data_IF_915577571175
#
_entry.id   IF_915577571175
#
_cell.length_a   1.000
_cell.length_b   1.000
_cell.length_c   1.000
_cell.angle_alpha   90.00
_cell.angle_beta   90.00
_cell.angle_gamma   90.00
#
_symmetry.space_group_name_H-M   'P 1'
#
loop_
_entity.id
_entity.type
_entity.pdbx_description
1 polymer ?
#
# COMPACT_ATOMS: atom_id res chain seq x y z
N UNK A 1 -5.94 71.21 -35.13
CA UNK A 1 -5.73 70.18 -34.86
C UNK A 1 -4.88 69.10 -34.80
N UNK A 2 -4.71 68.37 -34.07
CA UNK A 2 -3.06 67.57 -33.31
C UNK A 2 -3.95 66.43 -34.24
N UNK A 3 -3.45 65.68 -35.32
CA UNK A 3 -2.69 64.88 -35.74
C UNK A 3 -2.17 63.66 -34.59
N UNK A 4 -2.82 62.79 -34.29
CA UNK A 4 -2.40 61.57 -33.42
C UNK A 4 -1.91 60.54 -34.20
N UNK A 5 -1.03 60.37 -34.79
CA UNK A 5 -0.40 58.93 -35.33
C UNK A 5 -0.53 57.97 -34.11
N UNK A 6 -1.11 57.12 -34.30
CA UNK A 6 -0.96 55.68 -34.07
C UNK A 6 -0.58 54.34 -34.69
N UNK A 7 0.50 54.27 -33.86
CA UNK A 7 1.32 52.78 -34.08
C UNK A 7 0.50 51.63 -34.98
N UNK A 8 0.93 51.60 -36.35
CA UNK A 8 0.26 51.06 -37.49
C UNK A 8 1.36 49.11 -37.21
N UNK A 9 2.50 48.85 -36.80
CA UNK A 9 3.40 47.94 -36.68
C UNK A 9 2.93 46.75 -36.42
N UNK A 10 1.27 46.91 -35.56
CA UNK A 10 1.14 45.11 -34.92
C UNK A 10 -0.13 44.92 -36.28
N UNK A 11 -0.79 45.75 -36.76
CA UNK A 11 -1.29 45.10 -37.76
C UNK A 11 -1.15 44.48 -38.85
N UNK A 12 -0.05 45.25 -39.46
CA UNK A 12 1.09 44.76 -40.36
C UNK A 12 1.64 43.06 -40.55
N UNK A 13 2.43 43.06 -39.40
CA UNK A 13 3.04 41.64 -39.12
C UNK A 13 1.77 40.69 -39.30
N UNK A 14 0.32 41.11 -38.30
CA UNK A 14 -0.44 39.73 -38.35
C UNK A 14 -1.33 39.48 -39.85
N UNK A 15 -1.24 40.81 -40.53
CA UNK A 15 -1.89 40.29 -41.80
C UNK A 15 -1.27 39.55 -43.00
N UNK A 16 0.37 40.23 -42.58
CA UNK A 16 1.25 38.86 -43.44
C UNK A 16 1.14 37.68 -42.92
N UNK A 17 1.15 37.30 -41.90
CA UNK A 17 1.48 35.87 -41.16
C UNK A 17 -0.17 35.22 -41.78
N UNK A 18 -1.09 35.71 -41.84
CA UNK A 18 -2.76 35.76 -42.21
C UNK A 18 -2.36 34.99 -43.94
N UNK A 19 -1.80 35.69 -45.04
CA UNK A 19 -1.47 35.74 -45.98
C UNK A 19 -0.85 34.46 -46.53
N UNK A 20 0.27 34.17 -45.74
CA UNK A 20 1.04 32.84 -45.29
C UNK A 20 0.14 31.69 -45.12
N UNK A 21 -0.86 31.60 -44.50
CA UNK A 21 -2.10 30.65 -44.34
C UNK A 21 -1.65 30.08 -43.16
N UNK A 22 -1.74 30.68 -41.81
CA UNK A 22 -0.78 30.86 -40.11
C UNK A 22 -2.65 30.60 -39.88
N UNK A 23 -3.15 29.71 -39.81
CA UNK A 23 -4.85 29.84 -38.98
C UNK A 23 -4.72 29.89 -37.29
N UNK A 24 -3.47 29.62 -36.75
CA UNK A 24 -3.64 29.82 -35.80
C UNK A 24 -3.63 31.03 -34.74
N UNK A 25 -4.04 31.24 -33.81
CA UNK A 25 -4.12 32.49 -32.76
C UNK A 25 -2.86 32.09 -31.74
N UNK A 26 -2.28 31.60 -31.65
CA UNK A 26 -1.55 30.93 -30.39
C UNK A 26 -0.02 31.63 -30.66
N UNK A 27 0.43 32.13 -30.00
CA UNK A 27 1.54 32.88 -29.75
C UNK A 27 2.64 31.23 -30.17
N UNK A 28 3.56 32.17 -30.82
CA UNK A 28 4.64 31.26 -31.82
C UNK A 28 5.38 31.11 -30.46
N UNK A 29 6.25 29.56 -30.17
CA UNK A 29 7.35 29.45 -28.97
C UNK A 29 8.24 30.70 -28.90
N UNK A 30 8.32 31.04 -27.88
CA UNK A 30 8.70 32.46 -27.60
C UNK A 30 10.43 32.03 -26.97
N UNK A 31 11.77 32.12 -27.08
CA UNK A 31 12.95 31.89 -26.74
C UNK A 31 12.92 32.07 -25.43
N UNK A 32 12.81 31.46 -24.32
CA UNK A 32 13.05 31.97 -22.92
C UNK A 32 14.55 32.04 -22.82
N UNK A 33 14.57 32.27 -21.13
CA UNK A 33 16.40 32.29 -20.88
C UNK A 33 16.96 30.46 -20.92
N UNK A 34 18.10 30.62 -21.65
CA UNK A 34 18.37 29.04 -21.96
C UNK A 34 18.30 28.59 -20.63
N UNK A 35 17.93 27.49 -20.42
CA UNK A 35 18.47 26.81 -19.85
C UNK A 35 19.91 25.84 -19.52
N UNK A 36 20.64 27.24 -19.85
CA UNK A 36 22.57 25.91 -20.01
C UNK A 36 22.54 25.62 -18.82
N UNK A 37 22.27 25.55 -17.64
CA UNK A 37 22.67 24.60 -16.44
C UNK A 37 22.48 23.25 -16.81
N UNK A 38 21.62 22.45 -17.60
CA UNK A 38 21.47 21.30 -17.75
C UNK A 38 21.82 20.82 -18.64
N UNK A 39 23.52 20.25 -18.83
CA UNK A 39 23.93 19.71 -20.34
C UNK A 39 23.70 18.34 -19.96
N UNK A 40 24.05 17.45 -20.83
CA UNK A 40 23.43 16.18 -20.83
C UNK A 40 24.46 15.41 -19.62
N UNK A 41 25.66 15.69 -19.20
CA UNK A 41 26.72 15.47 -18.62
C UNK A 41 26.11 15.49 -17.19
N UNK A 42 25.36 16.52 -16.58
CA UNK A 42 24.87 16.81 -15.22
C UNK A 42 23.99 15.60 -15.30
N UNK A 43 22.54 16.20 -16.30
CA UNK A 43 21.77 15.01 -16.17
C UNK A 43 21.80 13.45 -16.08
N UNK A 44 23.14 13.01 -16.65
CA UNK A 44 23.73 11.50 -16.51
C UNK A 44 24.15 11.77 -15.09
N UNK A 45 24.99 12.71 -14.29
CA UNK A 45 25.88 12.80 -13.09
C UNK A 45 24.67 12.45 -11.90
N UNK A 46 23.43 13.47 -12.36
CA UNK A 46 22.17 13.30 -11.24
C UNK A 46 21.94 12.02 -11.28
N UNK A 47 21.26 11.58 -12.65
CA UNK A 47 20.87 9.93 -12.82
C UNK A 47 21.66 8.99 -12.25
N UNK A 48 23.05 8.73 -12.64
CA UNK A 48 23.82 7.68 -11.80
C UNK A 48 23.84 7.81 -10.22
N UNK A 49 24.00 9.18 -9.27
CA UNK A 49 23.67 9.58 -8.16
C UNK A 49 22.62 8.45 -7.52
N UNK A 50 20.92 8.87 -7.72
CA UNK A 50 19.93 8.62 -8.09
C UNK A 50 20.12 6.36 -7.89
N UNK A 51 20.61 6.40 -8.57
CA UNK A 51 20.80 4.84 -9.15
C UNK A 51 21.63 3.98 -8.18
N UNK A 52 22.68 4.82 -7.59
CA UNK A 52 23.90 4.23 -6.49
C UNK A 52 22.82 4.32 -5.10
N UNK A 53 22.29 5.63 -4.55
CA UNK A 53 20.95 5.70 -3.81
C UNK A 53 19.96 6.56 -3.90
N UNK A 54 19.06 5.85 -4.28
CA UNK A 54 17.28 6.58 -4.12
C UNK A 54 17.46 7.17 -2.98
N UNK A 55 17.93 7.36 -1.95
CA UNK A 55 16.90 8.22 -0.68
C UNK A 55 17.89 9.37 -0.40
N UNK A 56 19.03 9.81 -1.59
CA UNK A 56 19.91 11.24 -1.68
C UNK A 56 18.31 12.34 -1.44
N UNK A 57 19.21 12.93 -0.69
CA UNK A 57 18.16 14.55 -0.99
C UNK A 57 18.72 15.56 -1.49
N UNK A 58 18.09 16.24 -2.28
CA UNK A 58 18.18 17.25 -3.06
C UNK A 58 19.50 18.04 -2.87
N UNK A 59 19.93 18.36 -1.05
CA UNK A 59 21.21 19.34 -1.20
C UNK A 59 22.34 18.28 -1.51
N UNK A 60 22.40 16.71 -1.01
CA UNK A 60 23.60 16.39 -1.44
C UNK A 60 24.07 16.29 -3.28
N UNK A 61 22.85 16.54 -3.86
CA UNK A 61 23.01 16.48 -5.32
C UNK A 61 23.18 17.98 -5.75
N UNK A 62 22.66 19.22 -5.13
CA UNK A 62 23.16 20.62 -4.91
C UNK A 62 24.90 20.64 -4.55
N UNK A 63 24.99 19.97 -3.82
CA UNK A 63 26.43 19.98 -2.96
C UNK A 63 27.96 18.87 -4.23
N UNK A 64 27.13 18.05 -4.63
CA UNK A 64 27.73 17.11 -5.32
C UNK A 64 28.11 17.59 -6.96
N UNK A 65 27.35 18.88 -7.24
CA UNK A 65 26.71 19.11 -8.86
C UNK A 65 27.44 20.48 -8.81
N UNK A 66 26.99 21.11 -8.14
CA UNK A 66 27.23 23.26 -7.69
C UNK A 66 25.67 23.62 -8.53
N UNK A 67 24.53 22.95 -8.85
CA UNK A 67 23.44 23.06 -9.17
C UNK A 67 22.78 23.83 -8.29
N UNK A 68 21.91 25.24 -8.72
CA UNK A 68 20.45 25.50 -7.90
C UNK A 68 19.89 24.29 -7.67
N UNK A 69 19.37 24.40 -6.42
CA UNK A 69 18.15 23.44 -5.95
C UNK A 69 16.91 23.11 -6.75
N UNK A 70 16.45 24.39 -7.29
CA UNK A 70 15.82 24.78 -8.00
C UNK A 70 15.73 23.92 -9.41
N UNK A 71 16.80 24.00 -10.23
CA UNK A 71 17.43 23.21 -11.21
C UNK A 71 17.73 21.79 -11.08
N UNK A 72 17.84 21.27 -9.50
CA UNK A 72 17.88 20.08 -9.94
C UNK A 72 16.63 19.43 -9.49
N UNK A 73 15.65 20.18 -8.84
CA UNK A 73 14.29 19.56 -9.29
C UNK A 73 13.69 19.35 -10.30
N UNK A 74 14.12 20.25 -10.95
CA UNK A 74 13.37 20.85 -12.49
C UNK A 74 13.93 19.10 -13.43
N UNK A 75 15.21 19.01 -13.25
CA UNK A 75 15.78 17.91 -14.18
C UNK A 75 15.33 16.68 -13.52
N UNK A 76 15.17 16.34 -12.20
CA UNK A 76 14.16 15.08 -11.63
C UNK A 76 12.97 15.48 -12.08
N UNK A 77 12.24 16.14 -11.60
CA UNK A 77 10.84 15.55 -12.01
C UNK A 77 10.40 15.87 -14.27
N UNK A 78 11.02 16.72 -14.89
CA UNK A 78 10.69 17.08 -16.22
C UNK A 78 11.79 16.30 -17.09
N UNK A 79 12.91 16.39 -16.42
CA UNK A 79 13.77 15.26 -18.02
C UNK A 79 14.03 13.99 -17.34
N UNK A 80 14.18 13.67 -16.03
CA UNK A 80 13.62 12.24 -15.48
C UNK A 80 12.84 11.92 -15.50
N UNK A 81 11.66 12.28 -15.16
CA UNK A 81 10.06 11.73 -14.73
C UNK A 81 9.80 11.25 -13.64
N UNK A 82 10.86 11.58 -12.85
CA UNK A 82 11.42 11.21 -11.62
C UNK A 82 10.23 11.61 -10.38
N UNK A 83 9.58 11.19 -9.48
CA UNK A 83 8.91 11.04 -8.72
C UNK A 83 9.37 10.58 -7.24
N UNK A 84 8.94 11.48 -6.22
CA UNK A 84 9.30 11.81 -4.98
C UNK A 84 8.34 10.58 -4.04
N UNK A 85 8.88 8.83 -3.75
CA UNK A 85 8.15 8.45 -3.10
C UNK A 85 8.42 8.59 -1.59
N UNK A 86 7.55 8.48 -0.85
CA UNK A 86 7.39 8.20 0.74
C UNK A 86 7.54 6.79 1.19
N UNK A 87 8.78 6.59 2.08
CA UNK A 87 8.89 5.15 2.62
C UNK A 87 7.88 4.99 3.24
N UNK A 88 7.28 3.73 3.08
CA UNK A 88 6.03 2.72 3.74
C UNK A 88 6.90 2.26 4.87
N UNK A 89 6.30 2.91 6.30
CA UNK A 89 7.03 1.91 7.69
C UNK A 89 6.42 0.77 7.03
N UNK A 90 7.92 -0.19 7.62
CA UNK A 90 7.35 -1.61 7.90
C UNK A 90 8.24 -1.84 9.11
N UNK A 91 7.08 -2.56 9.78
CA UNK A 91 6.97 -2.72 10.76
C UNK A 91 8.18 -3.46 12.18
N UNK A 92 8.53 -4.50 10.81
CA UNK A 92 9.95 -5.24 11.50
C UNK A 92 10.58 -5.02 9.98
N UNK A 93 12.15 -5.25 10.46
CA UNK A 93 13.07 -5.76 9.33
C UNK A 93 13.39 -7.35 9.55
N UNK A 94 12.62 -7.95 8.81
CA UNK A 94 12.94 -9.44 8.67
C UNK A 94 13.98 -9.72 8.22
N UNK A 95 14.75 -11.21 9.11
CA UNK A 95 15.43 -11.50 8.69
C UNK A 95 15.81 -12.72 8.09
N UNK A 96 17.08 -13.15 7.62
CA UNK A 96 16.35 -14.37 5.76
C UNK A 96 15.39 -15.24 6.37
N UNK A 97 15.99 -16.37 7.61
CA UNK A 97 14.79 -17.44 7.83
C UNK A 97 13.45 -16.94 7.84
N UNK A 98 13.01 -16.23 8.39
CA UNK A 98 11.69 -15.49 8.66
C UNK A 98 11.05 -15.07 6.92
N UNK A 99 11.76 -14.77 6.20
CA UNK A 99 11.39 -14.17 4.78
C UNK A 99 11.57 -15.85 3.94
N UNK A 100 12.32 -16.79 4.01
CA UNK A 100 12.64 -18.23 3.47
C UNK A 100 11.17 -18.81 3.82
N UNK A 101 10.84 -18.55 5.45
CA UNK A 101 9.36 -19.42 6.17
C UNK A 101 8.18 -18.89 5.19
N UNK A 102 8.30 -17.29 5.33
CA UNK A 102 7.00 -16.46 4.65
C UNK A 102 7.02 -17.08 2.93
N UNK A 103 8.42 -17.59 2.34
CA UNK A 103 8.35 -17.67 0.98
C UNK A 103 7.89 -19.27 0.89
N UNK A 104 7.86 -20.27 2.06
CA UNK A 104 7.32 -21.44 2.28
C UNK A 104 6.10 -21.46 2.24
N UNK A 105 5.47 -20.67 3.01
CA UNK A 105 4.50 -20.83 3.45
C UNK A 105 3.26 -20.42 2.23
N UNK A 106 3.70 -18.80 1.63
CA UNK A 106 3.16 -18.87 0.69
C UNK A 106 3.20 -19.49 -0.32
N UNK A 107 3.77 -20.43 -0.70
CA UNK A 107 4.02 -21.32 -1.68
C UNK A 107 2.76 -23.04 -1.32
N UNK A 108 2.71 -22.96 -0.26
CA UNK A 108 1.83 -23.95 0.55
C UNK A 108 0.95 -23.42 0.35
N UNK A 109 -0.26 -22.15 0.63
CA UNK A 109 -0.90 -21.31 0.44
C UNK A 109 -1.52 -21.82 -0.74
N UNK A 110 -0.52 -21.24 -1.60
CA UNK A 110 -0.85 -21.06 -3.07
C UNK A 110 -1.18 -22.34 -4.08
N UNK A 111 -0.85 -23.20 -3.51
CA UNK A 111 -1.02 -24.75 -3.92
C UNK A 111 -2.07 -25.03 -3.39
N UNK A 112 -2.45 -25.04 -2.28
CA UNK A 112 -3.40 -25.50 -1.64
C UNK A 112 -4.74 -24.46 -2.50
N UNK A 113 -4.88 -23.37 -2.15
CA UNK A 113 -5.68 -22.51 -3.16
C UNK A 113 -6.52 -22.90 -3.97
N UNK A 114 -4.81 -23.41 -5.51
CA UNK A 114 -4.68 -23.59 -6.69
C UNK A 114 -5.83 -25.48 -6.98
N UNK A 115 -5.62 -26.46 -5.94
CA UNK A 115 -6.22 -27.37 -6.08
C UNK A 115 -7.47 -27.62 -5.90
N UNK A 116 -8.25 -26.74 -4.19
CA UNK A 116 -9.38 -26.93 -3.97
C UNK A 116 -9.84 -25.34 -3.93
N UNK A 117 -10.70 -23.77 -4.56
CA UNK A 117 -10.61 -22.85 -3.80
C UNK A 117 -11.33 -23.26 -2.86
N UNK A 118 -12.59 -23.85 -3.11
CA UNK A 118 -13.84 -24.21 -1.88
C UNK A 118 -13.34 -24.74 -0.29
N UNK A 119 -11.73 -24.84 -0.51
CA UNK A 119 -11.18 -25.45 0.79
C UNK A 119 -11.32 -23.89 1.45
N UNK A 120 -10.96 -23.00 0.84
CA UNK A 120 -10.12 -21.66 1.65
C UNK A 120 -12.11 -21.31 2.04
N UNK A 121 -12.82 -21.37 1.74
CA UNK A 121 -13.99 -20.68 2.60
C UNK A 121 -14.24 -21.11 3.89
N UNK A 122 -13.22 -22.27 4.37
CA UNK A 122 -13.49 -22.69 5.58
C UNK A 122 -12.15 -21.55 5.95
N UNK A 123 -11.19 -21.02 5.67
CA UNK A 123 -10.39 -20.49 6.14
C UNK A 123 -10.75 -19.30 7.18
N UNK A 124 -10.39 -19.47 8.17
CA UNK A 124 -10.84 -18.57 9.93
C UNK A 124 -9.52 -17.85 10.20
N UNK A 125 -10.01 -16.49 10.01
CA UNK A 125 -9.04 -15.43 10.43
C UNK A 125 -8.96 -14.77 12.13
N UNK A 126 -8.44 -14.52 13.25
CA UNK A 126 -8.65 -14.21 13.71
C UNK A 126 -7.85 -13.18 15.02
N UNK A 127 -7.82 -12.06 15.14
CA UNK A 127 -7.01 -11.19 15.61
C UNK A 127 -7.70 -10.43 16.24
N UNK A 128 -6.71 -9.50 16.86
CA UNK A 128 -7.07 -8.27 18.12
C UNK A 128 -6.67 -6.98 17.84
N UNK A 129 -7.68 -6.06 17.46
CA UNK A 129 -7.42 -4.74 17.69
C UNK A 129 -7.85 -3.46 18.38
N UNK A 130 -6.71 -2.69 18.88
CA UNK A 130 -6.92 -2.15 19.73
C UNK A 130 -7.67 -0.86 19.35
N UNK A 131 -8.90 -0.62 19.28
CA UNK A 131 -9.61 1.00 19.21
C UNK A 131 -9.59 1.56 20.14
N UNK A 132 -8.87 2.52 20.38
CA UNK A 132 -9.09 3.88 21.34
C UNK A 132 -10.26 4.68 21.17
N UNK A 133 -11.01 4.83 22.49
CA UNK A 133 -11.86 5.50 22.57
C UNK A 133 -11.84 6.60 23.96
N UNK A 134 -12.08 8.06 23.91
CA UNK A 134 -11.89 8.80 24.96
C UNK A 134 -13.29 8.73 25.64
N UNK A 135 -13.69 7.71 26.18
CA UNK A 135 -15.32 7.51 27.30
C UNK A 135 -14.62 6.24 28.21
N UNK A 136 -15.05 6.10 29.46
CA UNK A 136 -14.38 5.32 30.06
C UNK A 136 -15.92 3.77 30.43
N UNK A 137 -15.28 3.33 29.45
CA UNK A 137 -16.08 1.79 29.82
C UNK A 137 -16.06 1.09 30.90
N UNK A 138 -16.88 0.51 31.73
CA UNK A 138 -16.91 -0.41 32.75
C UNK A 138 -15.90 -1.69 32.60
N UNK A 139 -15.49 -1.81 33.92
CA UNK A 139 -15.08 -3.64 33.41
C UNK A 139 -15.77 -4.58 33.30
N UNK A 140 -17.04 -4.89 33.84
CA UNK A 140 -18.26 -5.27 33.55
C UNK A 140 -18.25 -5.76 31.52
N UNK A 141 -17.93 -4.93 31.15
CA UNK A 141 -18.52 -5.25 29.37
C UNK A 141 -17.47 -5.79 28.60
N UNK A 142 -15.88 -6.02 29.04
CA UNK A 142 -14.88 -6.57 28.89
C UNK A 142 -15.29 -7.97 28.73
N UNK A 143 -15.76 -8.49 30.18
CA UNK A 143 -15.93 -9.96 30.49
C UNK A 143 -17.00 -10.72 29.85
N UNK A 144 -17.88 -9.73 28.84
CA UNK A 144 -18.68 -10.44 28.37
C UNK A 144 -18.34 -10.67 26.64
N UNK A 145 -17.55 -10.18 26.53
CA UNK A 145 -17.21 -10.06 25.01
C UNK A 145 -16.18 -11.62 24.95
N UNK A 146 -15.74 -11.69 25.97
CA UNK A 146 -14.68 -13.03 25.73
C UNK A 146 -15.25 -14.38 26.29
N UNK A 147 -16.69 -14.38 27.31
CA UNK A 147 -17.63 -15.43 27.03
C UNK A 147 -18.09 -16.11 25.79
N UNK A 148 -18.64 -14.91 25.20
CA UNK A 148 -19.39 -15.05 23.41
C UNK A 148 -18.44 -15.74 22.60
N UNK A 149 -17.12 -15.47 22.64
CA UNK A 149 -16.73 -16.57 21.87
C UNK A 149 -16.60 -18.27 22.21
N UNK A 150 -16.94 -18.50 23.51
CA UNK A 150 -16.78 -19.72 23.58
C UNK A 150 -17.98 -20.88 23.45
N UNK A 151 -19.17 -19.92 23.74
CA UNK A 151 -20.52 -20.76 23.23
C UNK A 151 -20.63 -20.72 21.57
N UNK A 152 -20.34 -20.36 20.58
CA UNK A 152 -20.55 -20.42 19.38
C UNK A 152 -20.24 -21.44 18.40
N UNK A 153 -20.70 -22.68 18.98
CA UNK A 153 -20.14 -24.32 18.18
C UNK A 153 -20.99 -23.58 16.77
N UNK A 154 -20.24 -23.77 15.51
CA UNK A 154 -20.95 -23.67 14.29
C UNK A 154 -20.93 -25.20 13.72
N UNK A 155 -22.23 -25.97 14.00
CA UNK A 155 -22.28 -27.38 13.72
C UNK A 155 -22.32 -27.92 12.29
N UNK A 156 -21.81 -26.66 11.38
CA UNK A 156 -21.38 -27.22 9.30
C UNK A 156 -19.70 -26.91 9.93
N UNK A 157 -19.17 -26.53 10.49
CA UNK A 157 -17.83 -26.86 10.47
C UNK A 157 -17.42 -28.18 10.86
N UNK A 158 -18.01 -28.77 11.91
CA UNK A 158 -17.63 -29.72 12.87
C UNK A 158 -17.03 -31.19 11.50
N UNK A 159 -17.31 -31.16 10.50
CA UNK A 159 -16.84 -32.37 9.28
C UNK A 159 -16.72 -32.27 8.67
N UNK A 160 -15.74 -31.11 8.86
CA UNK A 160 -14.34 -30.76 7.90
C UNK A 160 -13.00 -30.11 8.49
N UNK A 161 -12.04 -30.46 8.45
CA UNK A 161 -10.62 -29.76 8.58
C UNK A 161 -10.86 -28.26 8.22
N UNK A 162 -10.80 -27.38 9.26
CA UNK A 162 -10.81 -26.01 9.20
C UNK A 162 -9.16 -25.18 9.03
N UNK A 163 -8.78 -24.41 8.62
CA UNK A 163 -7.54 -23.60 8.42
C UNK A 163 -7.86 -22.23 9.31
N UNK A 164 -6.95 -22.45 10.15
CA UNK A 164 -6.89 -21.36 11.12
C UNK A 164 -5.30 -20.52 11.08
N UNK A 165 -6.01 -19.30 11.02
CA UNK A 165 -5.13 -18.13 11.31
C UNK A 165 -4.97 -17.34 12.51
N UNK A 166 -3.96 -17.21 13.01
CA UNK A 166 -3.86 -16.25 14.27
C UNK A 166 -2.37 -15.57 13.96
N UNK A 167 -2.29 -14.88 14.91
CA UNK A 167 -0.95 -14.49 15.37
C UNK A 167 -0.28 -15.13 16.47
N UNK A 168 0.92 -15.13 16.55
CA UNK A 168 2.04 -15.52 17.49
C UNK A 168 2.17 -15.19 18.64
N UNK A 169 1.33 -14.76 19.40
CA UNK A 169 1.25 -14.00 20.63
C UNK A 169 0.77 -15.12 21.64
N UNK A 170 2.09 -14.63 22.66
CA UNK A 170 2.61 -15.67 23.50
C UNK A 170 1.17 -15.97 24.43
N UNK A 171 0.21 -15.19 24.36
CA UNK A 171 -0.79 -16.04 25.17
C UNK A 171 -1.49 -16.94 23.48
N UNK A 172 -1.74 -16.96 22.51
CA UNK A 172 -2.54 -17.89 21.51
C UNK A 172 -1.26 -19.16 21.53
N UNK A 173 -0.20 -18.92 21.02
CA UNK A 173 0.93 -20.44 21.31
C UNK A 173 0.59 -20.85 22.60
N UNK A 174 0.76 -20.62 23.70
CA UNK A 174 0.53 -21.54 25.13
C UNK A 174 -0.42 -22.86 25.29
N UNK A 175 0.19 -23.96 25.72
CA UNK A 175 -0.57 -25.32 26.00
C UNK A 175 -1.86 -25.33 25.23
N UNK A 176 -2.64 -24.84 26.41
CA UNK A 176 -4.37 -24.96 26.37
C UNK A 176 -4.47 -24.10 25.20
N UNK A 177 -4.77 -23.43 24.57
CA UNK A 177 -5.43 -22.68 23.28
C UNK A 177 -4.36 -23.89 22.56
N UNK A 178 -3.25 -24.65 22.34
CA UNK A 178 -2.64 -25.39 21.35
C UNK A 178 -3.20 -26.86 21.34
N UNK A 179 -4.05 -27.17 22.69
CA UNK A 179 -4.45 -28.64 22.62
C UNK A 179 -6.05 -28.38 22.09
N UNK A 180 -6.83 -27.27 22.57
CA UNK A 180 -7.96 -26.91 21.87
C UNK A 180 -8.05 -27.19 20.25
N UNK A 181 -6.74 -26.42 19.53
CA UNK A 181 -6.88 -26.49 18.45
C UNK A 181 -6.55 -27.87 17.71
N UNK A 182 -5.54 -28.66 18.19
CA UNK A 182 -5.02 -30.34 18.45
C UNK A 182 -6.50 -30.98 18.49
N UNK A 183 -7.32 -30.80 19.52
CA UNK A 183 -8.49 -31.47 19.26
C UNK A 183 -9.68 -30.84 18.25
N UNK A 184 -9.97 -29.89 17.99
CA UNK A 184 -10.64 -29.47 17.16
C UNK A 184 -10.33 -29.85 15.50
N UNK A 185 -9.02 -29.97 15.22
CA UNK A 185 -8.08 -30.55 13.84
C UNK A 185 -7.99 -29.15 13.26
N UNK A 186 -7.67 -28.15 13.90
CA UNK A 186 -7.40 -26.65 13.37
C UNK A 186 -5.98 -26.97 12.60
N UNK A 187 -5.80 -26.29 11.35
CA UNK A 187 -4.48 -26.46 11.23
C UNK A 187 -3.87 -25.26 11.07
N UNK A 188 -2.82 -25.11 12.03
CA UNK A 188 -2.49 -23.40 12.00
C UNK A 188 -1.39 -22.97 11.16
N UNK A 189 -1.45 -22.28 10.43
CA UNK A 189 -0.65 -21.18 9.78
C UNK A 189 0.77 -20.77 10.49
N UNK A 190 1.50 -20.80 9.99
CA UNK A 190 3.02 -20.46 10.75
C UNK A 190 3.13 -18.24 10.73
N UNK A 191 3.68 -18.06 11.50
CA UNK A 191 3.89 -16.86 12.37
C UNK A 191 4.20 -15.46 11.44
N UNK A 192 3.45 -14.51 12.24
CA UNK A 192 3.72 -13.54 12.23
C UNK A 192 4.31 -12.86 10.48
N UNK A 193 2.93 -12.13 9.66
CA UNK A 193 2.88 -11.61 8.63
C UNK A 193 1.47 -10.80 8.64
N UNK A 194 1.53 -9.66 9.29
CA UNK A 194 0.28 -8.78 9.06
C UNK A 194 -0.40 -8.61 8.08
N UNK A 195 0.91 -8.48 6.74
CA UNK A 195 1.04 -7.85 5.39
C UNK A 195 -0.06 -9.34 4.62
N UNK A 196 -0.03 -10.70 5.58
CA UNK A 196 -0.85 -12.00 5.09
C UNK A 196 -1.88 -12.24 6.06
N UNK A 197 -2.00 -11.31 6.74
CA UNK A 197 -3.16 -11.62 7.45
C UNK A 197 -4.51 -10.94 7.30
N UNK A 198 -5.94 -11.51 6.69
CA UNK A 198 -6.56 -10.47 5.95
C UNK A 198 -7.34 -9.71 7.40
N UNK A 199 -6.81 -9.99 8.27
CA UNK A 199 -7.56 -8.76 9.82
C UNK A 199 -6.99 -7.57 9.41
N UNK A 200 -5.43 -7.72 9.62
CA UNK A 200 -4.35 -6.89 9.52
C UNK A 200 -4.88 -5.62 8.21
N UNK A 201 -4.38 -6.36 6.98
CA UNK A 201 -4.67 -6.08 5.70
C UNK A 201 -6.03 -5.28 5.17
N UNK A 202 -6.89 -6.04 5.71
CA UNK A 202 -7.87 -5.85 5.01
C UNK A 202 -8.92 -5.08 5.82
N UNK A 203 -9.61 -5.70 6.97
CA UNK A 203 -10.98 -5.76 7.78
C UNK A 203 -10.33 -4.28 8.76
N UNK A 204 -9.03 -4.52 9.39
CA UNK A 204 -8.88 -3.52 10.18
C UNK A 204 -8.56 -2.13 9.43
N UNK A 205 -8.26 -2.07 8.45
CA UNK A 205 -7.98 -0.80 7.78
C UNK A 205 -9.36 0.08 7.52
N UNK A 206 -9.89 -0.82 7.04
CA UNK A 206 -11.95 -0.43 6.70
C UNK A 206 -12.70 0.49 7.81
N UNK A 207 -12.24 -0.81 9.06
CA UNK A 207 -13.06 -0.17 10.37
C UNK A 207 -12.55 1.03 10.96
N UNK A 208 -11.06 0.88 11.05
CA UNK A 208 -10.43 2.52 10.97
C UNK A 208 -10.78 3.73 10.29
N UNK A 209 -11.49 3.46 9.03
CA UNK A 209 -11.99 3.78 7.67
C UNK A 209 -13.46 4.67 9.10
N UNK A 210 -14.19 3.75 9.15
CA UNK A 210 -15.67 4.06 9.05
C UNK A 210 -15.68 4.71 10.44
N UNK A 211 -14.65 4.59 11.67
CA UNK A 211 -14.48 4.84 12.86
C UNK A 211 -16.22 5.61 13.61
N UNK A 212 -16.62 5.03 13.59
CA UNK A 212 -17.65 5.15 14.64
C UNK A 212 -17.80 4.73 15.86
N UNK A 213 -18.01 4.80 17.48
CA UNK A 213 -18.22 4.41 18.40
C UNK A 213 -18.14 2.83 18.45
N UNK A 214 -17.63 1.98 19.79
CA UNK A 214 -17.58 0.96 19.63
C UNK A 214 -19.06 -0.17 19.44
N UNK A 215 -19.91 0.10 19.52
CA UNK A 215 -21.18 -0.10 19.98
C UNK A 215 -22.16 -0.25 19.01
N UNK A 216 -21.74 0.61 17.94
CA UNK A 216 -22.31 0.47 16.41
C UNK A 216 -21.01 -0.83 15.71
N UNK A 217 -19.70 -0.74 16.02
CA UNK A 217 -18.90 -1.95 15.37
C UNK A 217 -19.33 -3.45 15.22
N UNK A 218 -20.62 -3.84 15.98
CA UNK A 218 -21.58 -5.29 15.33
C UNK A 218 -22.41 -5.22 14.14
N UNK A 219 -22.80 -3.89 14.47
CA UNK A 219 -23.98 -3.26 13.43
C UNK A 219 -23.00 -3.20 12.06
N UNK A 220 -21.91 -2.30 12.41
CA UNK A 220 -20.96 -2.04 10.96
C UNK A 220 -20.87 -3.58 10.69
N UNK A 221 -20.39 -5.13 10.86
CA UNK A 221 -19.97 -5.90 10.70
C UNK A 221 -20.75 -7.21 9.95
N UNK A 222 -22.67 -7.02 10.83
CA UNK A 222 -23.52 -7.25 10.51
C UNK A 222 -24.28 -6.35 9.07
N UNK A 223 -23.80 -5.73 8.91
CA UNK A 223 -24.26 -4.85 7.32
C UNK A 223 -23.61 -5.40 6.36
N UNK A 224 -22.77 -5.34 6.78
CA UNK A 224 -21.24 -6.21 4.86
C UNK A 224 -21.28 -7.72 4.55
N UNK A 225 -21.82 -7.74 3.52
CA UNK A 225 -22.48 -8.43 2.57
C UNK A 225 -21.23 -9.57 2.31
N UNK A 226 -21.50 -10.82 2.33
CA UNK A 226 -20.52 -12.26 2.32
C UNK A 226 -19.88 -11.59 0.91
N UNK A 227 -19.94 -11.19 -0.03
CA UNK A 227 -19.38 -10.91 -1.19
C UNK A 227 -18.06 -9.89 -0.41
N UNK A 228 -18.21 -9.21 0.82
CA UNK A 228 -17.28 -8.22 1.81
C UNK A 228 -16.33 -9.29 1.66
N UNK A 229 -16.20 -10.16 2.26
CA UNK A 229 -15.27 -11.15 2.63
C UNK A 229 -14.78 -12.00 1.57
N UNK A 230 -15.35 -12.34 0.95
CA UNK A 230 -14.71 -13.37 -0.41
C UNK A 230 -13.95 -12.16 -0.95
N UNK A 231 -14.06 -10.86 -1.67
CA UNK A 231 -12.94 -9.85 -1.82
C UNK A 231 -11.70 -10.21 -1.41
N UNK A 232 -11.72 -9.96 -0.04
CA UNK A 232 -9.79 -10.33 0.86
C UNK A 232 -9.99 -11.41 0.57
N UNK A 233 -10.57 -12.53 0.92
CA UNK A 233 -9.62 -14.27 0.06
C UNK A 233 -8.90 -14.14 -1.41
N UNK A 234 -9.92 -13.37 -2.21
CA UNK A 234 -9.26 -13.10 -3.90
C UNK A 234 -7.97 -12.12 -3.37
N UNK A 235 -7.58 -11.20 -2.76
CA UNK A 235 -6.51 -10.42 -2.55
C UNK A 235 -5.55 -11.31 -1.59
N UNK A 236 -6.04 -11.93 -0.61
CA UNK A 236 -4.88 -13.32 -0.12
C UNK A 236 -4.50 -13.81 -1.40
N UNK A 237 -4.86 -14.37 -2.13
CA UNK A 237 -4.09 -15.35 -3.02
C UNK A 237 -2.98 -14.19 -4.09
N UNK A 238 -3.37 -13.07 -4.39
CA UNK A 238 -2.34 -11.57 -4.87
C UNK A 238 -1.15 -11.37 -3.97
N UNK A 239 -1.85 -11.59 -2.57
CA UNK A 239 -0.37 -11.39 -1.85
C UNK A 239 0.56 -12.30 -1.49
N UNK A 240 0.22 -13.46 -1.73
CA UNK A 240 1.21 -14.41 -1.67
C UNK A 240 1.93 -14.83 -2.90
N UNK A 241 1.40 -14.38 -3.58
CA UNK A 241 2.03 -14.19 -5.12
C UNK A 241 3.26 -13.14 -4.89
N UNK A 242 2.88 -11.81 -4.25
CA UNK A 242 3.78 -11.14 -4.25
C UNK A 242 4.80 -11.17 -3.37
N UNK A 243 4.48 -12.19 -1.47
CA UNK A 243 5.90 -12.39 -0.88
C UNK A 243 6.43 -13.47 -1.96
N UNK A 244 6.06 -14.42 -2.89
CA UNK A 244 6.82 -15.13 -3.82
C UNK A 244 7.34 -14.12 -4.65
N UNK A 245 7.42 -12.83 -5.53
CA UNK A 245 7.95 -12.68 -6.22
C UNK A 245 9.15 -11.85 -5.58
N UNK A 246 8.85 -11.10 -4.28
CA UNK A 246 9.91 -10.08 -4.09
C UNK A 246 10.86 -10.88 -3.20
N UNK A 247 10.27 -11.76 -2.60
CA UNK A 247 11.36 -12.32 -1.49
C UNK A 247 12.20 -13.41 -2.08
N UNK A 248 11.85 -14.27 -3.28
CA UNK A 248 12.40 -15.40 -3.75
C UNK A 248 13.73 -14.94 -4.29
N UNK A 249 14.26 -13.63 -4.57
CA UNK A 249 15.59 -13.11 -4.75
C UNK A 249 16.74 -13.08 -3.12
N UNK A 250 15.87 -13.27 -2.33
CA UNK A 250 16.30 -12.61 -1.63
C UNK A 250 16.85 -13.78 0.05
N UNK A 251 16.45 -15.13 -0.82
CA UNK A 251 17.06 -16.03 -0.10
C UNK A 251 17.82 -16.93 -0.95
#
# INVERSE_FOLDING_TARGET
>A
MKKKEFRAVIKHIHLNEFKRGRTSTCDSSRSGRSIEASTPEIIDKIHGIVLTDRRVKVREFVEATGISHGTVISILHEQLGMKKLSARWVPRLFTVDHKRDRVTISKQCLKMFQRNPDEFCRFITVDEIWIHYFTSMSPSELGTFQQHFKEKKRPHLAKKKVLFHQDNARIHMCPAPMAKFNEFRYELLPAYSPDLAPCDYFLFPNLKKWRKEIAETDVYLEELDKSYYSDDLKKLENRWNQVYRDERRLC
#
